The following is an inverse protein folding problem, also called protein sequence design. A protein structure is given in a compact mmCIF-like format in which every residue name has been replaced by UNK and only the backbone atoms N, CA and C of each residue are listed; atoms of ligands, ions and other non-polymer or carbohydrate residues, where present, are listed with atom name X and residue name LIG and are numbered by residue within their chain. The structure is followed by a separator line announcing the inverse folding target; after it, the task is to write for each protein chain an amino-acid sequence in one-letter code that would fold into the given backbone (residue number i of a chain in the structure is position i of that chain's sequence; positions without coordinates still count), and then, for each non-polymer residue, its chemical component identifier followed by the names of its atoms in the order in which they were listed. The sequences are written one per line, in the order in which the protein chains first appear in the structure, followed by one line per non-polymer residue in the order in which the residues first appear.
data_IF_214145180526
#
_entry.id   IF_214145180526
#
_cell.length_a   1.000
_cell.length_b   1.000
_cell.length_c   1.000
_cell.angle_alpha   90.00
_cell.angle_beta   90.00
_cell.angle_gamma   90.00
#
_symmetry.space_group_name_H-M   'P 1'
#
loop_
_entity.id
_entity.type
_entity.pdbx_description
1 polymer ?
#
# COMPACT_ATOMS: atom_id res chain seq x y z
N UNK A 1 -0.28 7.52 -12.10
CA UNK A 1 -1.12 6.69 -11.86
C UNK A 1 -1.19 5.90 -10.31
N UNK A 2 -2.31 5.52 -9.95
CA UNK A 2 -2.74 4.75 -8.03
C UNK A 2 -2.85 3.50 -8.40
N UNK A 3 -2.22 2.83 -8.15
CA UNK A 3 -2.27 0.87 -7.59
C UNK A 3 -3.31 1.07 -6.42
N UNK A 4 -4.27 0.55 -6.19
CA UNK A 4 -5.01 0.65 -4.66
C UNK A 4 -4.68 -0.76 -4.22
N UNK A 5 -4.91 -0.88 -2.75
CA UNK A 5 -4.78 -2.23 -2.32
C UNK A 5 -5.76 -1.85 -0.83
N UNK A 6 -6.36 -3.01 -0.61
CA UNK A 6 -7.30 -3.45 0.82
C UNK A 6 -5.62 -4.18 1.74
N UNK A 7 -5.13 -3.15 2.34
CA UNK A 7 -3.61 -3.61 2.95
C UNK A 7 -4.33 -4.11 4.54
N UNK A 8 -4.75 -5.49 4.87
CA UNK A 8 -5.09 -6.07 6.28
C UNK A 8 -6.42 -5.04 6.58
N UNK A 9 -7.41 -4.80 5.68
CA UNK A 9 -8.78 -3.76 5.91
C UNK A 9 -8.24 -2.67 6.09
N UNK A 10 -7.01 -2.25 5.43
CA UNK A 10 -6.69 -0.43 5.63
C UNK A 10 -6.60 -0.09 4.01
N UNK A 11 -7.07 1.06 3.29
CA UNK A 11 -7.57 1.28 2.22
C UNK A 11 -6.11 2.28 1.80
N UNK A 12 -5.33 1.72 1.00
CA UNK A 12 -4.29 2.49 0.89
C UNK A 12 -3.87 2.16 -1.07
N UNK A 13 -3.05 3.36 -1.12
CA UNK A 13 -2.56 3.79 -2.38
C UNK A 13 -0.74 3.62 -3.00
N UNK A 14 -0.58 3.58 -3.81
CA UNK A 14 0.79 3.47 -4.27
C UNK A 14 1.25 4.11 -5.38
N UNK A 15 1.82 5.13 -5.56
CA UNK A 15 1.90 5.86 -7.06
C UNK A 15 3.02 5.88 -7.32
N UNK A 16 3.61 5.68 -8.41
CA UNK A 16 4.99 5.90 -8.98
C UNK A 16 5.36 7.57 -9.31
N UNK A 17 6.62 8.37 -8.81
CA UNK A 17 6.68 9.41 -9.15
C UNK A 17 7.75 9.38 -9.23
N UNK A 18 8.42 9.45 -10.73
CA UNK A 18 9.70 9.43 -11.08
C UNK A 18 9.91 7.79 -10.67
N UNK A 19 11.80 8.12 -9.76
CA UNK A 19 12.09 6.66 -9.34
C UNK A 19 11.83 6.23 -8.18
N UNK A 20 10.79 6.99 -7.55
CA UNK A 20 10.04 6.52 -6.30
C UNK A 20 8.63 5.84 -6.50
N UNK A 21 8.24 5.21 -5.43
CA UNK A 21 7.17 4.65 -5.05
C UNK A 21 6.46 5.01 -3.59
N UNK A 22 5.34 6.16 -3.57
CA UNK A 22 4.97 7.18 -3.26
C UNK A 22 3.58 5.97 -2.07
N UNK A 23 3.30 5.75 -1.38
CA UNK A 23 2.57 5.50 -0.79
C UNK A 23 1.30 5.98 0.50
N UNK A 24 -0.11 6.08 0.46
CA UNK A 24 -0.59 6.69 0.82
C UNK A 24 -1.83 5.78 1.64
N UNK A 25 -2.34 6.28 2.60
CA UNK A 25 -3.48 6.02 3.05
C UNK A 25 -4.63 6.48 2.69
N UNK A 26 -5.77 5.82 2.00
CA UNK A 26 -6.97 6.25 1.76
C UNK A 26 -7.84 6.43 2.34
N UNK A 27 -8.82 8.19 1.76
CA UNK A 27 -9.86 8.25 3.04
C UNK A 27 -11.17 8.22 2.10
N UNK A 28 -12.31 7.53 2.49
CA UNK A 28 -13.21 7.83 2.03
C UNK A 28 -14.09 8.93 1.92
N UNK A 29 -13.92 9.95 2.59
CA UNK A 29 -14.39 11.06 3.00
C UNK A 29 -13.42 12.72 2.84
N UNK A 30 -11.85 12.22 3.22
CA UNK A 30 -11.16 13.36 2.97
C UNK A 30 -9.85 13.23 1.92
N UNK A 31 -9.02 13.88 2.22
CA UNK A 31 -7.97 13.62 1.34
C UNK A 31 -7.07 12.43 1.69
N UNK A 32 -6.63 11.64 0.84
CA UNK A 32 -5.72 10.89 1.20
C UNK A 32 -4.23 11.69 1.69
N UNK A 33 -3.59 10.67 2.87
CA UNK A 33 -2.43 11.52 3.73
C UNK A 33 -1.01 10.32 3.19
N UNK A 34 -0.26 11.07 2.54
CA UNK A 34 1.11 10.46 2.68
C UNK A 34 2.03 9.58 3.79
N UNK A 35 2.12 8.39 3.53
CA UNK A 35 2.95 7.74 4.71
C UNK A 35 4.30 8.06 4.43
N UNK A 36 5.19 8.52 5.23
CA UNK A 36 6.77 8.52 5.03
C UNK A 36 7.56 7.66 5.79
N UNK A 37 6.72 6.98 6.80
CA UNK A 37 7.69 5.85 8.07
C UNK A 37 8.07 4.74 6.91
N UNK A 38 7.20 4.23 6.03
CA UNK A 38 7.33 3.05 4.78
C UNK A 38 7.92 3.60 3.45
N UNK A 39 9.00 3.57 3.20
CA UNK A 39 9.98 3.63 2.09
C UNK A 39 9.46 1.92 1.20
N UNK A 40 9.13 2.47 0.24
CA UNK A 40 8.87 0.94 -0.55
C UNK A 40 10.12 1.04 -1.68
N UNK A 41 11.38 0.19 -1.67
CA UNK A 41 12.68 0.09 -2.77
C UNK A 41 12.02 0.40 -4.48
N UNK A 42 12.86 1.42 -4.96
CA UNK A 42 12.95 2.28 -6.14
C UNK A 42 12.51 1.22 -7.23
N UNK A 43 13.09 0.44 -7.29
CA UNK A 43 13.61 -1.08 -8.36
C UNK A 43 12.24 -2.16 -8.12
N UNK A 44 11.37 -2.08 -7.06
CA UNK A 44 10.00 -3.18 -7.31
C UNK A 44 9.53 -2.55 -8.13
N UNK A 45 9.17 -3.62 -8.96
CA UNK A 45 7.98 -3.73 -10.55
C UNK A 45 6.66 -3.98 -9.55
N UNK A 46 5.58 -3.23 -10.32
CA UNK A 46 3.88 -3.00 -9.78
C UNK A 46 3.83 -4.50 -9.32
N UNK A 47 4.17 -5.49 -9.80
CA UNK A 47 3.44 -7.43 -9.77
C UNK A 47 3.94 -7.55 -7.96
N UNK A 48 5.17 -6.61 -7.77
CA UNK A 48 5.78 -6.87 -5.96
C UNK A 48 5.11 -6.33 -5.75
N UNK A 49 4.42 -5.01 -5.52
CA UNK A 49 3.66 -4.32 -4.48
C UNK A 49 3.05 -4.99 -3.30
N UNK A 50 2.39 -5.88 -3.78
CA UNK A 50 1.09 -5.96 -3.02
C UNK A 50 2.29 -7.21 -1.92
N UNK A 51 3.24 -8.08 -2.28
CA UNK A 51 3.92 -9.30 -1.56
C UNK A 51 4.27 -7.79 -0.51
N UNK A 52 5.42 -6.98 -1.16
CA UNK A 52 6.00 -5.74 0.07
C UNK A 52 5.13 -5.41 0.87
N UNK A 53 3.60 -4.93 0.21
CA UNK A 53 2.88 -4.24 1.52
C UNK A 53 2.46 -5.32 2.69
N UNK A 54 1.66 -6.39 1.83
CA UNK A 54 2.13 -7.87 2.94
C UNK A 54 3.01 -8.33 4.21
N UNK A 55 4.24 -7.94 3.55
CA UNK A 55 4.97 -8.30 4.38
C UNK A 55 5.38 -7.51 5.27
N UNK A 56 5.31 -6.04 5.10
CA UNK A 56 5.89 -4.71 6.06
C UNK A 56 4.58 -4.79 6.74
N UNK A 57 3.82 -5.19 6.42
CA UNK A 57 2.17 -4.56 7.18
C UNK A 57 1.59 -6.17 7.87
N UNK A 58 2.37 -6.92 7.85
CA UNK A 58 2.01 -8.06 8.47
C UNK A 58 1.06 -8.38 10.13
N UNK A 59 1.94 -7.62 10.84
CA UNK A 59 1.24 -7.55 12.68
C UNK A 59 -0.10 -7.09 12.02
N UNK A 60 -0.62 -6.45 10.97
CA UNK A 60 -1.81 -5.98 11.14
C UNK A 60 -2.80 -7.24 10.12
N UNK A 61 -2.80 -8.25 10.41
CA UNK A 61 -3.19 -9.44 9.67
C UNK A 61 -4.31 -9.73 10.37
N UNK A 62 -5.84 -10.26 10.18
CA UNK A 62 -6.71 -10.79 11.25
C UNK A 62 -7.52 -11.54 9.99
N UNK A 63 -8.40 -12.15 11.17
CA UNK A 63 -9.46 -12.98 10.52
C UNK A 63 -10.33 -12.62 9.29
N UNK A 64 -11.01 -11.69 9.25
CA UNK A 64 -11.35 -10.93 8.07
C UNK A 64 -10.82 -10.33 7.16
N UNK A 65 -9.43 -10.05 7.38
CA UNK A 65 -8.54 -9.46 6.33
C UNK A 65 -6.76 -10.41 6.47
N UNK A 66 -7.08 -11.51 6.17
CA UNK A 66 -6.20 -12.24 6.15
C UNK A 66 -4.69 -12.05 5.05
N UNK A 67 -5.01 -11.34 4.42
CA UNK A 67 -4.39 -10.85 3.21
C UNK A 67 -4.16 -9.52 2.50
N UNK A 68 -3.36 -8.93 2.08
CA UNK A 68 -3.32 -7.67 1.10
C UNK A 68 -3.71 -8.03 -0.70
N UNK A 69 -4.85 -7.27 -1.03
CA UNK A 69 -5.41 -7.64 -1.92
C UNK A 69 -5.44 -6.01 -2.88
N UNK A 70 -5.35 -6.43 -4.14
CA UNK A 70 -5.10 -5.21 -4.96
C UNK A 70 -6.81 -4.64 -5.50
N UNK A 71 -7.07 -3.50 -5.17
CA UNK A 71 -8.54 -2.85 -5.48
C UNK A 71 -8.66 -2.25 -6.70
#
# INVERSE_FOLDING_TARGET
MFIKFNVYGQKMSVQRKGDEWLLFKESDTSMRSRVYDVVIPSDLQEQELRTYLADIYHEFARSEFPDVVEI
#
